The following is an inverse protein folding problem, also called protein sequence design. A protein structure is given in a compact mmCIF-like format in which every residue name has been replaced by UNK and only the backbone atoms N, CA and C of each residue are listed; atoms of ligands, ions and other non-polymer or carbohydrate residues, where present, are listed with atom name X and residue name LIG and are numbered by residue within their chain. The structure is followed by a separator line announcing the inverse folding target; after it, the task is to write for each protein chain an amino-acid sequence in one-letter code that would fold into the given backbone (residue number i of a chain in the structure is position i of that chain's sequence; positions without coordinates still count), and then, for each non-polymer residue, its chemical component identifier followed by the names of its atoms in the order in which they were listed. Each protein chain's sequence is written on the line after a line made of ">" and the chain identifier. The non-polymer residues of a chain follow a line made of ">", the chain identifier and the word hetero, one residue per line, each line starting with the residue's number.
data_IF_590621208015
#
_entry.id   IF_590621208015
#
_cell.length_a   1.000
_cell.length_b   1.000
_cell.length_c   1.000
_cell.angle_alpha   90.00
_cell.angle_beta   90.00
_cell.angle_gamma   90.00
#
_symmetry.space_group_name_H-M   'P 1'
#
loop_
_entity.id
_entity.type
_entity.pdbx_description
1 polymer ?
#
# COMPACT_ATOMS: atom_id res chain seq x y z
N UNK A 1 12.04 -31.60 59.24
CA UNK A 1 10.38 -31.14 59.04
C UNK A 1 10.59 -29.48 58.15
N UNK A 2 11.98 -29.37 57.75
CA UNK A 2 12.11 -28.03 56.84
C UNK A 2 12.13 -28.48 55.66
N UNK A 3 13.09 -29.67 54.94
CA UNK A 3 12.58 -29.87 53.72
C UNK A 3 12.31 -29.57 52.30
N UNK A 4 10.47 -29.74 53.26
CA UNK A 4 9.49 -29.73 51.94
C UNK A 4 8.75 -28.41 52.14
N UNK A 5 9.17 -27.59 52.20
CA UNK A 5 8.67 -26.00 52.09
C UNK A 5 9.83 -25.46 51.49
N UNK A 6 11.20 -25.51 51.56
CA UNK A 6 11.88 -24.99 50.64
C UNK A 6 11.93 -25.66 48.72
N UNK A 7 11.24 -26.33 49.07
CA UNK A 7 10.35 -27.28 47.57
C UNK A 7 9.58 -26.99 46.73
N UNK A 8 8.23 -26.26 47.73
CA UNK A 8 6.86 -25.71 47.49
C UNK A 8 7.42 -24.17 47.19
N UNK A 9 7.94 -23.59 47.86
CA UNK A 9 8.59 -22.01 47.26
C UNK A 9 8.95 -21.93 46.11
N UNK A 10 10.52 -22.93 45.42
CA UNK A 10 11.37 -23.13 44.47
C UNK A 10 10.15 -23.06 43.38
N UNK A 11 9.23 -24.45 43.40
CA UNK A 11 8.03 -24.47 42.51
C UNK A 11 7.08 -23.25 41.83
N UNK A 12 7.01 -22.33 42.54
CA UNK A 12 5.88 -21.50 42.57
C UNK A 12 6.51 -20.46 42.18
N UNK A 13 7.90 -20.13 42.67
CA UNK A 13 9.05 -19.37 41.94
C UNK A 13 9.24 -19.45 40.73
N UNK A 14 9.58 -20.92 40.27
CA UNK A 14 9.69 -20.81 38.94
C UNK A 14 8.09 -21.19 38.11
N UNK A 15 7.53 -21.44 38.09
CA UNK A 15 5.54 -20.82 37.26
C UNK A 15 5.37 -19.86 37.35
N UNK A 16 5.98 -18.79 38.46
CA UNK A 16 5.36 -17.37 38.65
C UNK A 16 6.55 -16.45 37.59
N UNK A 17 7.54 -16.63 37.18
CA UNK A 17 8.41 -16.66 36.50
C UNK A 17 8.61 -17.10 35.00
N UNK A 18 8.14 -18.39 34.87
CA UNK A 18 7.31 -18.80 33.49
C UNK A 18 6.60 -17.70 32.63
N UNK A 19 5.26 -17.93 33.50
CA UNK A 19 4.35 -17.01 33.43
C UNK A 19 4.49 -15.67 33.05
N UNK A 20 5.56 -14.37 33.74
CA UNK A 20 5.47 -13.35 33.35
C UNK A 20 6.27 -13.13 31.69
N UNK A 21 7.59 -14.35 31.63
CA UNK A 21 7.81 -14.65 30.86
C UNK A 21 7.51 -15.02 29.76
N UNK A 22 5.70 -15.46 29.69
CA UNK A 22 4.84 -15.80 28.49
C UNK A 22 4.43 -13.77 28.23
N UNK A 23 3.90 -13.58 29.50
CA UNK A 23 3.63 -12.53 29.49
C UNK A 23 4.19 -11.26 28.55
N UNK A 24 5.21 -11.41 28.92
CA UNK A 24 6.14 -9.86 28.56
C UNK A 24 6.29 -10.40 26.43
N UNK A 25 6.30 -11.89 26.21
CA UNK A 25 6.57 -12.45 24.72
C UNK A 25 5.35 -12.17 23.97
N UNK A 26 4.11 -11.96 24.69
CA UNK A 26 2.53 -12.27 23.59
C UNK A 26 2.45 -9.97 23.55
N UNK A 27 3.23 -9.12 24.22
CA UNK A 27 3.16 -7.96 23.92
C UNK A 27 4.23 -8.08 23.12
N UNK A 28 5.26 -8.87 22.49
CA UNK A 28 5.81 -8.21 21.52
C UNK A 28 5.56 -8.42 19.88
N UNK A 29 4.12 -8.76 19.57
CA UNK A 29 3.58 -9.32 18.69
C UNK A 29 3.15 -7.32 18.35
N UNK A 30 4.16 -6.67 17.96
CA UNK A 30 4.00 -5.11 17.49
C UNK A 30 3.18 -5.61 15.83
N UNK A 31 1.72 -4.39 15.99
CA UNK A 31 1.61 -4.07 14.93
C UNK A 31 2.67 -4.10 13.94
N UNK A 32 2.78 -4.97 12.67
CA UNK A 32 3.71 -4.75 11.48
C UNK A 32 2.64 -3.80 11.02
N UNK A 33 3.36 -2.89 10.94
CA UNK A 33 2.84 -1.53 10.17
C UNK A 33 2.43 -1.99 8.48
N UNK A 34 1.66 -2.02 7.58
CA UNK A 34 1.81 -1.74 6.22
C UNK A 34 2.62 -0.96 5.79
N UNK A 35 3.82 -1.25 4.98
CA UNK A 35 4.41 -0.55 4.06
C UNK A 35 4.04 -0.37 2.57
N UNK A 36 3.60 0.55 2.14
CA UNK A 36 3.72 1.55 0.55
C UNK A 36 4.72 1.79 0.05
N UNK A 37 5.40 1.32 -1.25
CA UNK A 37 6.40 2.05 -1.64
C UNK A 37 5.82 3.11 -2.95
N UNK A 38 6.17 4.98 -3.10
CA UNK A 38 5.30 5.16 -4.05
C UNK A 38 6.10 6.07 -4.52
N UNK A 39 5.94 6.01 -5.64
CA UNK A 39 6.80 6.75 -7.33
C UNK A 39 5.92 7.41 -7.73
N UNK A 40 5.97 9.21 -7.54
CA UNK A 40 5.63 10.12 -8.17
C UNK A 40 5.97 10.47 -9.46
N UNK A 41 6.02 11.16 -10.56
CA UNK A 41 6.15 12.01 -11.53
C UNK A 41 5.40 13.18 -11.87
N UNK A 42 5.51 14.30 -11.84
CA UNK A 42 4.81 15.60 -12.11
C UNK A 42 5.61 16.38 -12.78
N UNK A 43 5.67 16.36 -14.38
CA UNK A 43 6.12 17.32 -14.80
C UNK A 43 6.14 19.01 -14.86
N UNK A 44 5.15 18.91 -14.26
CA UNK A 44 4.09 20.15 -14.51
C UNK A 44 3.74 21.35 -12.92
N UNK A 45 4.61 20.63 -12.01
CA UNK A 45 4.79 21.25 -10.66
C UNK A 45 3.24 21.42 -9.71
N UNK A 46 2.45 20.58 -10.02
CA UNK A 46 0.91 20.07 -9.07
C UNK A 46 0.01 20.09 -10.36
N UNK A 47 -1.32 19.89 -10.02
CA UNK A 47 -2.34 20.02 -11.10
C UNK A 47 -2.84 21.15 -11.32
N UNK A 48 -2.56 21.89 -12.31
CA UNK A 48 -3.22 23.18 -12.38
C UNK A 48 -4.49 23.25 -12.77
N UNK A 49 -5.57 24.33 -12.62
CA UNK A 49 -6.99 24.67 -13.06
C UNK A 49 -7.22 23.84 -12.05
N UNK A 50 -9.12 23.47 -12.58
CA UNK A 50 -10.18 22.93 -11.55
C UNK A 50 -10.13 21.48 -11.23
N UNK A 51 -10.29 21.28 -9.91
CA UNK A 51 -9.77 20.12 -9.52
C UNK A 51 -10.93 18.83 -9.85
N UNK A 52 -11.80 19.23 -11.07
CA UNK A 52 -12.55 18.10 -11.47
C UNK A 52 -12.40 16.81 -12.54
N UNK A 53 -12.72 15.68 -12.43
CA UNK A 53 -12.41 14.72 -12.79
C UNK A 53 -13.52 14.04 -13.24
N UNK A 54 -13.11 12.83 -14.83
CA UNK A 54 -13.60 11.71 -14.94
C UNK A 54 -12.75 10.63 -15.48
N UNK A 55 -13.28 9.96 -14.86
CA UNK A 55 -12.72 8.28 -14.96
C UNK A 55 -12.50 7.76 -16.48
N UNK A 56 -11.47 6.98 -17.20
CA UNK A 56 -11.18 6.87 -18.60
C UNK A 56 -10.97 5.06 -17.81
N UNK A 57 -12.12 4.37 -18.47
CA UNK A 57 -12.65 3.04 -18.39
C UNK A 57 -11.68 2.04 -19.41
N UNK A 58 -11.70 1.13 -19.36
CA UNK A 58 -10.30 1.05 -20.45
C UNK A 58 -11.70 -0.57 -20.81
N UNK A 59 -12.16 -1.57 -22.05
CA UNK A 59 -12.97 -2.25 -21.88
C UNK A 59 -12.89 -3.49 -21.06
N UNK A 60 -11.60 -3.77 -21.16
CA UNK A 60 -11.27 -5.10 -19.45
C UNK A 60 -12.01 -4.24 -18.26
N UNK A 61 -11.46 -3.45 -18.30
CA UNK A 61 -12.35 -2.67 -16.79
C UNK A 61 -13.60 -2.64 -16.84
N UNK A 62 -14.46 -2.81 -17.46
CA UNK A 62 -15.62 -2.15 -17.98
C UNK A 62 -16.53 -3.95 -17.40
N UNK A 63 -15.66 -4.88 -17.84
CA UNK A 63 -15.77 -6.38 -17.51
C UNK A 63 -15.97 -6.85 -16.15
N UNK A 64 -15.04 -6.18 -15.39
CA UNK A 64 -14.52 -6.52 -14.11
C UNK A 64 -15.37 -5.97 -13.36
N UNK A 65 -15.78 -7.18 -12.41
CA UNK A 65 -16.62 -6.98 -11.24
C UNK A 65 -16.02 -6.02 -10.22
N UNK A 66 -14.72 -6.50 -9.62
CA UNK A 66 -13.92 -5.59 -8.76
C UNK A 66 -13.71 -4.09 -9.17
N UNK A 67 -14.19 -3.43 -10.31
CA UNK A 67 -13.25 -2.49 -11.12
C UNK A 67 -14.60 -1.23 -10.08
N UNK A 68 -15.68 -1.52 -9.93
CA UNK A 68 -16.37 -0.56 -9.10
C UNK A 68 -16.36 -0.48 -8.33
N UNK A 69 -15.63 -1.06 -7.34
CA UNK A 69 -15.16 -0.86 -6.08
C UNK A 69 -13.71 -0.28 -5.60
N UNK A 70 -12.86 -0.35 -6.90
CA UNK A 70 -11.98 0.26 -6.87
C UNK A 70 -12.40 1.96 -7.10
N UNK A 71 -13.42 2.23 -7.83
CA UNK A 71 -12.96 3.54 -8.31
C UNK A 71 -14.28 3.79 -7.59
N UNK A 72 -15.29 3.19 -6.39
CA UNK A 72 -15.87 3.75 -5.72
C UNK A 72 -14.39 4.26 -3.90
N UNK A 73 -13.56 3.50 -3.89
CA UNK A 73 -12.96 3.97 -2.78
C UNK A 73 -11.76 4.91 -3.45
N UNK A 74 -11.37 5.09 -4.58
CA UNK A 74 -10.79 6.11 -5.14
C UNK A 74 -11.43 7.26 -5.08
N UNK A 75 -13.11 7.80 -5.51
CA UNK A 75 -13.31 8.49 -5.43
C UNK A 75 -13.75 9.52 -4.03
N UNK A 76 -13.74 8.30 -3.41
CA UNK A 76 -14.01 8.72 -1.77
C UNK A 76 -12.69 9.58 -1.05
N UNK A 77 -11.75 8.64 -1.36
CA UNK A 77 -10.09 9.75 -1.05
C UNK A 77 -10.11 10.80 -1.84
N UNK A 78 -10.01 10.79 -3.35
CA UNK A 78 -9.87 11.97 -4.17
C UNK A 78 -10.84 13.18 -3.72
N UNK A 79 -12.25 12.83 -3.26
CA UNK A 79 -13.28 13.70 -2.89
C UNK A 79 -12.80 14.59 -1.27
N UNK A 80 -12.47 13.91 -0.44
CA UNK A 80 -11.44 14.02 0.60
C UNK A 80 -10.39 15.46 0.46
N UNK A 81 -10.02 15.22 -0.76
CA UNK A 81 -9.06 16.32 -1.11
C UNK A 81 -9.49 17.74 -2.05
N UNK A 82 -11.06 17.40 -2.48
CA UNK A 82 -11.32 18.50 -2.97
C UNK A 82 -11.28 18.14 -4.26
N UNK A 83 -11.20 17.20 -5.30
CA UNK A 83 -11.54 16.63 -6.35
C UNK A 83 -12.94 16.48 -6.43
N UNK A 84 -13.61 16.65 -7.64
CA UNK A 84 -15.09 16.16 -8.22
C UNK A 84 -15.01 15.96 -9.21
N UNK A 85 -16.06 14.41 -9.13
CA UNK A 85 -16.39 13.92 -10.14
C UNK A 85 -16.89 14.39 -11.23
N UNK A 86 -17.16 14.52 -12.56
CA UNK A 86 -17.63 15.92 -13.45
C UNK A 86 -17.56 14.97 -14.93
N UNK A 87 -18.35 15.55 -15.62
CA UNK A 87 -18.98 14.76 -16.94
C UNK A 87 -19.13 16.04 -18.16
N UNK A 88 -18.62 15.36 -19.00
CA UNK A 88 -18.97 16.52 -20.42
C UNK A 88 -17.85 17.08 -19.94
N UNK A 89 -18.10 18.72 -20.51
CA UNK A 89 -17.29 19.74 -20.75
C UNK A 89 -16.85 20.36 -18.95
N UNK A 90 -17.22 19.99 -18.21
CA UNK A 90 -16.92 20.09 -16.89
C UNK A 90 -16.18 19.28 -16.44
N UNK A 91 -15.18 18.79 -16.94
CA UNK A 91 -14.26 17.78 -16.75
C UNK A 91 -12.75 18.53 -16.84
N UNK A 92 -12.14 18.99 -16.17
CA UNK A 92 -10.53 19.23 -16.38
C UNK A 92 -9.77 17.94 -16.83
N UNK A 93 -9.55 17.10 -15.50
CA UNK A 93 -9.07 15.99 -16.00
C UNK A 93 -9.57 14.55 -16.12
N UNK A 94 -8.80 14.13 -17.05
CA UNK A 94 -8.66 12.68 -17.72
C UNK A 94 -8.45 11.83 -16.61
N UNK A 95 -8.62 10.74 -15.44
CA UNK A 95 -8.00 10.10 -14.59
C UNK A 95 -7.94 8.67 -15.12
N UNK A 96 -6.83 8.06 -15.12
CA UNK A 96 -6.98 6.48 -16.04
C UNK A 96 -6.22 5.70 -14.49
N UNK A 97 -7.22 4.65 -14.26
CA UNK A 97 -6.70 4.07 -13.51
C UNK A 97 -5.71 2.41 -13.84
N UNK A 98 -5.09 2.43 -13.29
CA UNK A 98 -4.24 0.51 -13.38
C UNK A 98 -3.81 -0.24 -12.44
N UNK A 99 -4.38 -1.46 -12.37
CA UNK A 99 -3.91 -2.21 -11.06
C UNK A 99 -3.49 -3.38 -11.32
N UNK A 100 -2.50 -4.24 -11.13
CA UNK A 100 -2.13 -5.21 -10.95
C UNK A 100 -1.67 -5.70 -9.79
N UNK A 101 -1.72 -7.41 -10.13
CA UNK A 101 -1.30 -8.02 -8.83
C UNK A 101 -0.47 -9.45 -9.77
N UNK A 102 0.86 -9.46 -8.50
CA UNK A 102 1.49 -10.59 -9.58
C UNK A 102 2.34 -10.89 -8.57
N UNK A 103 2.49 -12.32 -8.33
CA UNK A 103 4.04 -13.11 -7.63
C UNK A 103 4.83 -12.01 -7.50
N UNK A 104 5.43 -11.57 -6.27
CA UNK A 104 6.04 -11.26 -5.62
C UNK A 104 7.66 -12.22 -6.59
N UNK A 105 7.64 -12.96 -6.41
CA UNK A 105 9.14 -13.34 -7.59
C UNK A 105 9.21 -13.39 -8.52
N UNK A 106 8.64 -13.23 -9.50
CA UNK A 106 8.75 -12.75 -11.10
C UNK A 106 9.40 -11.65 -11.23
N UNK A 107 10.57 -11.70 -11.12
CA UNK A 107 11.15 -10.34 -11.66
C UNK A 107 11.44 -10.88 -13.17
N UNK A 108 11.17 -9.48 -13.92
CA UNK A 108 10.95 -9.15 -15.36
C UNK A 108 12.91 -9.14 -15.59
N UNK A 109 12.95 -10.31 -15.58
CA UNK A 109 14.67 -10.62 -16.42
C UNK A 109 14.79 -9.92 -17.55
N UNK A 110 14.65 -8.68 -17.76
CA UNK A 110 15.74 -8.38 -19.40
C UNK A 110 16.74 -9.23 -19.35
N UNK A 111 16.72 -9.26 -21.15
CA UNK A 111 17.73 -10.28 -21.59
C UNK A 111 19.05 -9.49 -21.77
N UNK A 112 19.34 -8.79 -20.48
CA UNK A 112 20.53 -7.33 -20.57
C UNK A 112 20.74 -7.45 -19.48
N UNK A 113 20.14 -8.03 -18.09
CA UNK A 113 20.38 -8.04 -16.86
C UNK A 113 21.73 -9.44 -16.90
N UNK A 114 23.08 -9.24 -16.25
CA UNK A 114 23.70 -9.92 -15.61
C UNK A 114 23.20 -10.61 -14.41
N UNK A 115 23.73 -11.68 -14.01
CA UNK A 115 22.81 -12.70 -13.31
C UNK A 115 23.33 -11.75 -11.63
N UNK A 116 24.24 -11.28 -11.51
CA UNK A 116 24.39 -10.21 -10.13
C UNK A 116 23.36 -8.49 -10.35
N UNK A 117 22.77 -8.25 -11.46
CA UNK A 117 22.26 -6.85 -11.20
C UNK A 117 21.05 -7.11 -11.52
N UNK A 118 20.37 -8.71 -11.54
CA UNK A 118 19.05 -9.23 -11.45
C UNK A 118 18.37 -8.51 -10.33
N UNK A 119 18.13 -7.67 -9.80
CA UNK A 119 17.93 -6.94 -7.97
C UNK A 119 17.33 -8.71 -7.47
N UNK A 120 17.88 -8.94 -6.47
CA UNK A 120 16.89 -9.83 -5.66
C UNK A 120 16.19 -9.08 -5.11
N UNK A 121 14.99 -8.88 -5.73
CA UNK A 121 13.90 -8.37 -5.20
C UNK A 121 14.18 -8.98 -3.43
N UNK A 122 14.97 -8.48 -2.24
CA UNK A 122 14.46 -8.98 -0.90
C UNK A 122 13.29 -9.08 -0.56
N UNK A 123 13.21 -10.03 -0.91
CA UNK A 123 11.42 -10.85 -0.40
C UNK A 123 12.11 -11.41 1.22
N UNK A 124 11.79 -10.04 2.05
CA UNK A 124 11.55 -10.36 3.38
C UNK A 124 11.26 -11.62 4.55
N UNK A 125 10.30 -12.29 3.60
CA UNK A 125 9.87 -13.15 3.48
C UNK A 125 9.98 -14.43 3.41
N UNK A 126 11.05 -15.02 2.61
CA UNK A 126 11.91 -15.82 2.47
C UNK A 126 11.79 -16.97 3.43
N UNK A 127 12.03 -16.46 4.69
CA UNK A 127 12.36 -17.58 5.82
C UNK A 127 11.35 -18.13 6.01
N UNK A 128 10.02 -17.98 5.46
CA UNK A 128 8.75 -18.84 6.79
C UNK A 128 7.55 -19.56 5.12
N UNK A 129 8.11 -19.88 3.84
CA UNK A 129 7.68 -20.76 2.92
C UNK A 129 6.37 -20.05 2.65
N UNK A 130 5.78 -19.17 2.14
CA UNK A 130 4.40 -18.93 1.92
C UNK A 130 4.78 -17.93 0.26
N UNK A 131 4.04 -17.65 -0.64
CA UNK A 131 4.23 -17.17 -2.19
C UNK A 131 3.85 -15.36 -1.44
N UNK A 132 4.44 -14.79 -1.64
CA UNK A 132 4.13 -13.37 -1.43
C UNK A 132 3.87 -12.60 -2.93
N UNK A 133 2.79 -11.90 -2.80
CA UNK A 133 2.24 -10.93 -3.73
C UNK A 133 2.54 -9.96 -3.92
N UNK A 134 3.05 -8.92 -5.23
CA UNK A 134 2.94 -7.95 -5.12
C UNK A 134 1.83 -7.19 -5.96
N UNK A 135 1.75 -6.09 -5.10
CA UNK A 135 0.14 -5.14 -5.70
C UNK A 135 0.46 -3.68 -6.25
N UNK A 136 0.29 -3.12 -7.15
CA UNK A 136 0.10 -1.85 -7.42
C UNK A 136 -1.01 -1.03 -7.95
N UNK A 137 -1.19 -0.31 -7.64
CA UNK A 137 -2.31 0.84 -8.34
C UNK A 137 -1.17 2.16 -8.61
N UNK A 138 -1.72 2.37 -10.19
CA UNK A 138 -0.66 3.23 -10.93
C UNK A 138 -2.43 4.06 -11.32
N UNK A 139 -2.34 5.60 -10.96
CA UNK A 139 -3.32 6.60 -11.41
C UNK A 139 -2.46 7.61 -12.22
N UNK A 140 -2.91 8.16 -13.39
CA UNK A 140 -2.72 8.90 -13.92
C UNK A 140 -3.68 10.44 -14.62
N UNK A 141 -3.53 11.23 -14.18
CA UNK A 141 -4.03 12.55 -14.84
C UNK A 141 -3.76 12.93 -16.04
N UNK A 142 -4.46 13.16 -16.89
CA UNK A 142 -4.30 14.03 -18.34
C UNK A 142 -5.11 15.10 -18.28
N UNK A 143 -4.64 16.05 -18.65
CA UNK A 143 -5.73 17.13 -18.64
C UNK A 143 -6.49 16.92 -20.07
N UNK A 144 -7.79 16.98 -20.22
CA UNK A 144 -8.46 16.88 -20.83
C UNK A 144 -8.39 17.97 -22.46
N UNK A 145 -8.07 18.57 -22.65
CA UNK A 145 -7.96 19.80 -23.75
C UNK A 145 -6.57 18.87 -23.95
N UNK A 146 -5.88 19.01 -23.74
CA UNK A 146 -4.42 19.29 -24.69
C UNK A 146 -3.63 17.54 -24.45
N UNK A 147 -4.17 16.26 -24.06
CA UNK A 147 -4.33 15.36 -23.44
C UNK A 147 -2.75 14.84 -22.81
N UNK A 148 -2.14 15.89 -22.17
CA UNK A 148 -0.68 16.07 -22.11
C UNK A 148 -1.08 14.84 -20.40
N UNK A 149 -0.15 14.58 -19.96
CA UNK A 149 0.31 13.80 -18.69
C UNK A 149 0.65 14.75 -17.83
N UNK A 150 -0.20 15.23 -16.98
CA UNK A 150 0.31 16.06 -15.73
C UNK A 150 0.76 15.55 -14.56
N UNK A 151 0.17 14.21 -14.18
CA UNK A 151 0.80 13.72 -12.91
C UNK A 151 0.19 12.54 -12.99
N UNK A 152 1.10 11.46 -13.01
CA UNK A 152 1.40 9.80 -12.73
C UNK A 152 2.11 9.70 -11.15
N UNK A 153 1.10 9.01 -10.07
CA UNK A 153 1.70 8.24 -9.44
C UNK A 153 1.32 6.82 -9.04
N UNK A 154 2.01 5.68 -8.78
CA UNK A 154 1.88 4.23 -8.48
C UNK A 154 2.76 4.10 -7.05
N UNK A 155 1.68 3.22 -6.30
CA UNK A 155 1.69 2.72 -5.31
C UNK A 155 2.38 1.58 -5.44
N UNK A 156 2.95 0.64 -4.54
CA UNK A 156 3.08 -0.50 -4.49
C UNK A 156 2.98 -0.95 -3.18
N UNK A 157 2.35 -2.32 -2.88
CA UNK A 157 2.62 -3.30 -1.54
C UNK A 157 3.27 -4.58 -2.02
N UNK A 158 3.68 -5.27 -0.77
CA UNK A 158 3.55 -6.99 -1.22
C UNK A 158 3.00 -7.50 0.60
N UNK A 159 2.48 -8.57 0.01
CA UNK A 159 1.80 -8.85 1.18
C UNK A 159 1.82 -10.59 0.71
N UNK A 160 0.96 -11.36 1.64
CA UNK A 160 0.46 -12.90 1.26
C UNK A 160 -0.15 -12.74 0.75
N UNK A 161 -1.68 -12.26 0.10
CA UNK A 161 -3.16 -12.09 0.18
C UNK A 161 -2.57 -11.90 -1.45
N UNK A 162 -3.42 -12.78 -2.45
CA UNK A 162 -2.94 -12.40 -3.38
C UNK A 162 -4.28 -11.65 -4.30
N UNK A 163 -6.09 -11.58 -3.52
CA UNK A 163 -6.72 -10.69 -3.33
C UNK A 163 -6.89 -9.44 -3.55
N UNK A 164 -6.81 -8.57 -4.79
CA UNK A 164 -6.27 -7.19 -5.16
C UNK A 164 -7.61 -6.41 -4.07
N UNK A 165 -8.24 -6.39 -3.99
CA UNK A 165 -9.74 -6.27 -3.10
C UNK A 165 -8.87 -6.14 -1.72
N UNK A 166 -8.43 -6.84 -1.41
CA UNK A 166 -7.64 -6.53 0.11
C UNK A 166 -6.52 -5.12 0.41
N UNK A 167 -5.84 -5.41 -1.21
CA UNK A 167 -4.95 -4.16 -0.96
C UNK A 167 -5.09 -2.68 -1.75
N UNK A 168 -6.42 -2.72 -2.10
CA UNK A 168 -6.92 -1.58 -2.96
C UNK A 168 -6.53 -0.67 -1.96
N UNK A 169 -7.32 -0.59 -0.73
CA UNK A 169 -7.64 0.61 0.22
C UNK A 169 -5.93 0.96 0.87
N UNK A 170 -5.56 0.34 1.16
CA UNK A 170 -3.36 0.44 1.21
C UNK A 170 -3.15 1.80 -0.11
N UNK A 171 -3.75 0.64 -0.89
CA UNK A 171 -2.69 1.27 -2.41
C UNK A 171 -3.51 2.98 -2.52
N UNK A 172 -4.62 3.05 -2.75
CA UNK A 172 -5.26 4.01 -3.03
C UNK A 172 -5.07 5.32 -2.02
N UNK A 173 -4.67 5.09 -0.61
CA UNK A 173 -4.21 5.93 0.87
C UNK A 173 -2.99 6.39 0.20
N UNK A 174 -2.14 5.33 0.03
CA UNK A 174 -0.60 5.97 -0.39
C UNK A 174 -0.07 6.17 -1.04
N UNK A 175 -1.22 5.73 -2.85
CA UNK A 175 -0.87 6.69 -3.88
C UNK A 175 -1.34 8.65 -3.54
N UNK A 176 -2.09 8.34 -3.27
CA UNK A 176 -2.79 9.98 -2.67
C UNK A 176 -2.28 10.72 -1.17
N UNK A 177 -1.26 9.95 -0.36
CA UNK A 177 -1.07 10.52 0.96
C UNK A 177 -0.13 11.61 1.11
N UNK A 178 0.41 11.84 -0.56
CA UNK A 178 1.13 13.42 -0.76
C UNK A 178 0.55 14.46 -1.98
N UNK A 179 -1.40 14.11 -2.17
CA UNK A 179 -1.66 14.61 -2.87
C UNK A 179 -2.38 16.19 -2.41
N UNK A 180 -2.04 17.44 -3.35
CA UNK A 180 -1.37 17.28 -4.56
C UNK A 180 0.24 18.03 -4.45
N UNK A 181 0.88 17.71 -4.93
CA UNK A 181 2.22 16.58 -5.27
C UNK A 181 2.99 17.15 -5.83
N UNK A 182 4.30 16.75 -4.93
CA UNK A 182 5.62 16.82 -5.25
C UNK A 182 6.18 15.52 -6.10
N UNK A 183 6.95 16.35 -7.08
CA UNK A 183 7.78 14.82 -7.75
C UNK A 183 8.76 14.32 -7.12
N UNK A 184 8.13 13.37 -6.26
CA UNK A 184 9.53 12.74 -5.22
C UNK A 184 8.85 11.19 -5.11
N UNK A 185 9.96 10.31 -4.68
CA UNK A 185 9.63 9.10 -4.25
C UNK A 185 9.45 9.02 -2.54
N UNK A 186 8.48 8.52 -2.00
CA UNK A 186 8.38 8.03 -0.37
C UNK A 186 7.46 6.93 -0.34
N UNK A 187 7.85 6.44 1.31
CA UNK A 187 7.19 5.83 1.80
C UNK A 187 6.30 5.65 2.50
N UNK A 188 5.08 4.99 2.39
CA UNK A 188 3.90 5.17 3.47
C UNK A 188 3.76 4.17 4.53
N UNK A 189 3.89 4.57 5.28
CA UNK A 189 3.72 3.50 6.75
C UNK A 189 2.04 3.64 7.24
N UNK A 190 0.94 2.63 7.26
CA UNK A 190 -0.23 2.45 7.51
C UNK A 190 -0.13 1.48 8.72
N UNK A 191 -1.15 1.67 9.33
CA UNK A 191 -2.46 1.03 10.09
C UNK A 191 -2.96 0.85 10.04
N UNK A 192 -3.54 -0.40 9.89
CA UNK A 192 -5.13 -1.05 10.21
C UNK A 192 -5.90 -0.84 11.29
N UNK A 193 -6.88 -0.42 10.96
CA UNK A 193 -7.65 0.10 12.31
C UNK A 193 -8.39 -1.09 12.77
N UNK A 194 -8.64 -1.84 13.86
CA UNK A 194 -8.84 -2.96 13.89
C UNK A 194 -10.80 -2.92 13.80
N UNK A 195 -11.05 -1.67 14.28
CA UNK A 195 -12.74 -1.90 14.31
C UNK A 195 -12.93 -1.42 13.28
N UNK A 196 -12.82 -0.71 12.34
CA UNK A 196 -12.95 -0.17 10.85
C UNK A 196 -12.50 -1.36 9.83
N UNK A 197 -11.30 -2.01 9.79
CA UNK A 197 -10.77 -2.71 8.82
C UNK A 197 -10.21 -1.20 7.68
N UNK A 198 -10.11 0.11 8.54
CA UNK A 198 -9.74 0.86 7.10
C UNK A 198 -7.89 0.94 7.95
N UNK A 199 -7.27 1.00 7.07
CA UNK A 199 -6.36 1.83 7.18
C UNK A 199 -5.85 3.47 7.35
N UNK A 200 -5.38 3.23 8.05
CA UNK A 200 -4.57 4.85 8.65
C UNK A 200 -3.18 5.20 8.03
N UNK A 201 -2.54 5.96 7.64
CA UNK A 201 -1.51 6.96 7.45
C UNK A 201 -1.12 7.36 8.55
N UNK A 202 0.36 6.04 9.27
CA UNK A 202 0.87 7.03 10.48
C UNK A 202 2.11 8.16 10.14
N UNK A 203 2.79 7.55 8.89
CA UNK A 203 4.01 8.27 8.32
C UNK A 203 4.22 7.98 6.84
N UNK A 204 4.63 9.37 6.52
CA UNK A 204 5.06 9.21 5.04
C UNK A 204 6.44 9.51 4.88
N UNK A 205 7.41 9.29 4.50
CA UNK A 205 8.74 9.31 4.61
C UNK A 205 9.73 9.72 3.12
N UNK A 206 10.63 10.54 2.60
CA UNK A 206 11.76 9.68 1.44
C UNK A 206 11.56 8.53 1.18
N UNK A 207 11.64 8.16 0.39
CA UNK A 207 12.63 6.51 -0.11
C UNK A 207 14.28 7.07 -0.14
N UNK A 208 15.19 5.73 0.60
CA UNK A 208 16.05 6.16 0.54
C UNK A 208 16.43 5.84 -1.41
N UNK A 209 17.75 6.96 -1.47
CA UNK A 209 18.20 7.06 -2.85
C UNK A 209 18.99 6.12 -3.36
#
# INVERSE_FOLDING_TARGET
>A
MTDQHVRFEKEKMHKTTLMCAALAAASLCGCAGLNADVHSANPAAGLPGEPTYTIMRMPSQDASADHPQFEALLRDELAKRGFVAATGNATHYLLSIAYDTRPATVGVGGKDCAPSDCAKADAPFALFGGAAYQHSLTLRFFERTSGEERYKVRAVIADRDADPLHAMPVLVKSALAKFPFDASDWRVKLRQDKASGVPDVISVKPLPQ
#
